data_IF_362439817303
#
_entry.id   IF_362439817303
#
_cell.length_a   1.000
_cell.length_b   1.000
_cell.length_c   1.000
_cell.angle_alpha   90.00
_cell.angle_beta   90.00
_cell.angle_gamma   90.00
#
_symmetry.space_group_name_H-M   'P 1'
#
loop_
_entity.id
_entity.type
_entity.pdbx_description
1 polymer ?
#
# COMPACT_ATOMS: atom_id res chain seq x y z
N UNK A 1 -25.31 -19.84 -4.65
CA UNK A 1 -25.24 -18.47 -4.70
C UNK A 1 -23.08 -18.91 -4.00
N UNK A 2 -22.34 -18.32 -4.71
CA UNK A 2 -20.80 -18.23 -4.45
C UNK A 2 -20.16 -17.27 -3.87
N UNK A 3 -19.42 -17.41 -3.13
CA UNK A 3 -18.31 -16.09 -2.16
C UNK A 3 -16.82 -15.98 -3.22
N UNK A 4 -16.43 -15.02 -3.26
CA UNK A 4 -15.37 -14.66 -3.43
C UNK A 4 -14.57 -13.98 -3.00
N UNK A 5 -13.69 -14.11 -2.11
CA UNK A 5 -12.52 -13.29 -1.23
C UNK A 5 -11.90 -12.53 -1.81
N UNK A 6 -11.42 -11.07 -1.81
CA UNK A 6 -9.89 -10.70 -2.38
C UNK A 6 -9.66 -9.48 -1.28
N UNK A 7 -8.50 -9.42 -1.33
CA UNK A 7 -7.79 -8.26 -0.63
C UNK A 7 -7.14 -7.19 -1.60
N UNK A 8 -8.23 -6.57 -1.59
CA UNK A 8 -8.32 -5.13 -2.69
C UNK A 8 -8.19 -5.29 -4.16
N UNK A 9 -9.55 -4.49 -4.71
CA UNK A 9 -9.20 -4.48 -5.98
C UNK A 9 -10.96 -5.36 -6.68
N UNK A 10 -11.34 -5.43 -5.68
CA UNK A 10 -12.57 -5.79 -5.84
C UNK A 10 -13.78 -5.46 -6.93
N UNK A 11 -13.68 -4.33 -7.26
CA UNK A 11 -14.55 -3.29 -8.32
C UNK A 11 -13.81 -3.95 -9.78
N UNK A 12 -12.25 -4.65 -9.67
CA UNK A 12 -12.22 -4.90 -11.39
C UNK A 12 -12.18 -6.74 -11.81
N UNK A 13 -12.55 -6.92 -10.36
CA UNK A 13 -12.95 -8.64 -10.30
C UNK A 13 -14.26 -8.76 -10.86
N UNK A 14 -15.39 -7.63 -10.12
CA UNK A 14 -16.21 -7.39 -10.71
C UNK A 14 -16.93 -7.25 -12.00
N UNK A 15 -16.26 -5.97 -12.56
CA UNK A 15 -15.73 -5.67 -13.68
C UNK A 15 -15.68 -6.54 -14.87
N UNK A 16 -14.79 -7.69 -14.51
CA UNK A 16 -14.50 -8.91 -15.65
C UNK A 16 -15.09 -9.94 -15.28
N UNK A 17 -15.95 -9.93 -14.15
CA UNK A 17 -16.89 -10.71 -14.45
C UNK A 17 -18.32 -10.76 -15.07
N UNK A 18 -18.28 -9.36 -14.58
CA UNK A 18 -19.48 -8.97 -15.78
C UNK A 18 -19.45 -9.21 -17.49
N UNK A 19 -18.15 -8.49 -17.12
CA UNK A 19 -17.50 -8.80 -18.96
C UNK A 19 -17.86 -9.93 -19.29
N UNK A 20 -17.66 -11.44 -18.17
CA UNK A 20 -17.36 -12.24 -19.07
C UNK A 20 -18.82 -12.79 -18.98
N UNK A 21 -20.10 -12.53 -17.99
CA UNK A 21 -21.12 -13.11 -17.94
C UNK A 21 -22.23 -12.44 -19.28
N UNK A 22 -21.52 -11.29 -19.87
CA UNK A 22 -21.90 -10.34 -21.06
C UNK A 22 -21.40 -11.18 -22.18
N UNK A 23 -20.32 -11.28 -22.55
CA UNK A 23 -19.44 -11.69 -23.84
C UNK A 23 -20.54 -13.55 -23.74
N UNK A 24 -20.16 -14.42 -22.51
CA UNK A 24 -20.56 -15.83 -22.69
C UNK A 24 -22.14 -15.89 -22.61
N UNK A 25 -23.04 -14.96 -22.24
CA UNK A 25 -24.65 -14.92 -22.63
C UNK A 25 -24.84 -14.04 -24.30
N UNK A 26 -23.92 -13.66 -24.68
CA UNK A 26 -23.72 -13.16 -26.08
C UNK A 26 -24.22 -14.14 -27.33
N UNK A 27 -24.74 -14.43 -28.29
CA UNK A 27 -25.07 -15.35 -28.97
C UNK A 27 -23.60 -15.53 -30.06
N UNK A 28 -23.12 -14.67 -30.46
CA UNK A 28 -21.72 -14.72 -30.96
C UNK A 28 -20.28 -15.64 -30.04
N UNK A 29 -20.55 -15.68 -29.15
CA UNK A 29 -19.89 -16.84 -28.09
C UNK A 29 -20.73 -17.93 -28.38
N UNK A 30 -21.90 -18.09 -28.07
CA UNK A 30 -22.63 -19.51 -28.99
C UNK A 30 -21.94 -20.50 -30.29
N UNK A 31 -22.08 -19.02 -31.00
CA UNK A 31 -21.41 -19.56 -32.22
C UNK A 31 -19.88 -19.88 -31.88
N UNK A 32 -19.44 -19.38 -31.24
CA UNK A 32 -17.87 -19.84 -31.45
C UNK A 32 -17.96 -21.23 -31.07
N UNK A 33 -18.33 -21.27 -29.86
CA UNK A 33 -18.15 -23.30 -28.80
C UNK A 33 -19.09 -24.05 -29.85
N UNK A 34 -19.80 -22.96 -31.03
CA UNK A 34 -20.57 -24.41 -31.88
C UNK A 34 -19.15 -25.00 -33.21
N UNK A 35 -18.55 -23.70 -33.46
CA UNK A 35 -17.90 -23.70 -34.90
C UNK A 35 -16.27 -25.02 -33.97
N UNK A 36 -16.14 -24.81 -32.89
CA UNK A 36 -15.08 -25.24 -31.79
C UNK A 36 -15.39 -26.33 -31.90
N UNK A 37 -16.82 -26.76 -31.65
CA UNK A 37 -17.38 -28.48 -31.59
C UNK A 37 -17.31 -29.87 -32.89
N UNK A 38 -17.74 -28.32 -34.03
CA UNK A 38 -17.66 -28.97 -35.51
C UNK A 38 -16.15 -28.62 -35.62
N UNK A 39 -15.38 -28.13 -35.27
CA UNK A 39 -13.56 -28.54 -36.00
C UNK A 39 -13.05 -29.62 -34.80
N UNK A 40 -13.46 -29.61 -34.11
CA UNK A 40 -13.21 -31.12 -32.95
C UNK A 40 -13.68 -32.18 -33.33
N UNK A 41 -14.97 -32.10 -33.99
CA UNK A 41 -15.66 -33.23 -34.74
C UNK A 41 -15.18 -33.64 -35.78
N UNK A 42 -14.82 -32.26 -36.96
CA UNK A 42 -13.87 -32.94 -38.14
C UNK A 42 -12.61 -33.73 -37.36
N UNK A 43 -12.16 -32.91 -36.63
CA UNK A 43 -10.40 -33.55 -36.32
C UNK A 43 -10.88 -35.12 -35.72
N UNK A 44 -11.89 -35.34 -34.80
CA UNK A 44 -11.56 -36.51 -34.17
C UNK A 44 -12.35 -37.59 -35.63
N UNK A 45 -13.17 -37.53 -36.59
CA UNK A 45 -13.82 -37.87 -37.31
C UNK A 45 -12.09 -38.46 -38.11
N UNK A 46 -11.44 -37.51 -38.55
CA UNK A 46 -10.26 -37.84 -39.53
C UNK A 46 -9.58 -38.59 -38.60
N UNK A 47 -9.37 -38.96 -37.30
CA UNK A 47 -8.56 -39.65 -36.11
C UNK A 47 -9.17 -41.28 -36.63
N UNK A 48 -10.59 -41.11 -36.38
CA UNK A 48 -11.20 -42.12 -36.29
C UNK A 48 -10.98 -42.99 -38.04
N UNK A 49 -10.70 -42.06 -38.81
CA UNK A 49 -10.25 -42.72 -40.38
C UNK A 49 -9.16 -43.52 -39.98
N UNK A 50 -7.98 -42.79 -39.48
CA UNK A 50 -6.37 -43.54 -39.71
C UNK A 50 -6.72 -44.34 -38.46
N UNK A 51 -7.32 -44.09 -37.19
CA UNK A 51 -7.11 -45.64 -36.35
C UNK A 51 -8.33 -46.17 -35.84
N UNK A 52 -8.79 -45.83 -36.89
CA UNK A 52 -9.85 -47.52 -36.72
C UNK A 52 -10.88 -47.36 -34.85
N UNK A 53 -10.74 -46.25 -33.64
CA UNK A 53 -10.67 -46.08 -32.59
C UNK A 53 -12.25 -45.73 -32.48
N UNK A 54 -13.66 -46.47 -32.90
CA UNK A 54 -14.83 -45.47 -32.50
C UNK A 54 -15.18 -44.91 -31.24
N UNK A 55 -14.03 -46.01 -30.20
CA UNK A 55 -14.26 -45.53 -28.36
C UNK A 55 -13.55 -44.28 -28.13
N UNK A 56 -12.48 -44.02 -29.00
CA UNK A 56 -11.70 -42.20 -28.28
C UNK A 56 -12.98 -41.57 -28.87
N UNK A 57 -13.21 -41.18 -30.40
CA UNK A 57 -13.91 -40.65 -30.82
C UNK A 57 -15.09 -40.55 -29.56
N UNK A 58 -16.17 -41.31 -29.45
CA UNK A 58 -17.11 -41.15 -28.43
C UNK A 58 -16.92 -40.95 -27.36
N UNK A 59 -15.67 -40.85 -26.63
CA UNK A 59 -15.41 -41.11 -25.50
C UNK A 59 -14.85 -39.42 -25.33
N UNK A 60 -14.47 -38.60 -26.25
CA UNK A 60 -14.03 -37.14 -26.67
C UNK A 60 -15.68 -36.61 -26.88
N UNK A 61 -16.75 -37.19 -27.40
CA UNK A 61 -17.77 -36.10 -28.00
C UNK A 61 -18.57 -36.32 -27.16
N UNK A 62 -18.63 -37.03 -26.08
CA UNK A 62 -19.21 -37.55 -24.45
C UNK A 62 -18.35 -36.90 -23.77
N UNK A 63 -17.36 -36.43 -23.48
CA UNK A 63 -16.86 -35.46 -22.44
C UNK A 63 -16.59 -34.10 -22.65
N UNK A 64 -16.11 -33.69 -24.14
CA UNK A 64 -16.70 -32.08 -24.40
C UNK A 64 -18.50 -31.80 -24.48
N UNK A 65 -19.00 -32.95 -24.52
CA UNK A 65 -20.41 -32.09 -24.09
C UNK A 65 -20.78 -32.15 -22.90
N UNK A 66 -20.43 -33.16 -22.33
CA UNK A 66 -20.58 -33.09 -20.94
C UNK A 66 -20.19 -31.72 -20.10
N UNK A 67 -18.80 -31.81 -20.25
CA UNK A 67 -17.83 -30.18 -20.21
C UNK A 67 -18.49 -29.38 -20.38
N UNK A 68 -19.26 -28.81 -21.28
CA UNK A 68 -19.87 -28.07 -21.86
C UNK A 68 -21.12 -27.63 -21.41
N UNK A 69 -22.33 -28.53 -21.45
CA UNK A 69 -23.14 -29.03 -20.19
C UNK A 69 -22.92 -28.73 -18.77
N UNK A 70 -22.17 -29.39 -18.02
CA UNK A 70 -21.85 -28.75 -16.94
C UNK A 70 -21.36 -27.58 -16.17
N UNK A 71 -20.38 -26.85 -16.87
CA UNK A 71 -19.41 -25.55 -16.81
C UNK A 71 -19.35 -24.52 -17.39
N UNK A 72 -20.54 -24.81 -18.41
CA UNK A 72 -20.58 -23.13 -19.55
C UNK A 72 -22.44 -23.37 -19.19
N UNK A 73 -22.97 -23.90 -19.80
CA UNK A 73 -24.65 -23.65 -19.44
C UNK A 73 -25.02 -23.14 -18.79
N UNK A 74 -24.82 -24.10 -17.07
CA UNK A 74 -25.53 -23.43 -16.08
C UNK A 74 -24.76 -22.48 -15.56
N UNK A 75 -25.87 -21.43 -14.63
CA UNK A 75 -25.22 -19.67 -14.76
C UNK A 75 -24.90 -19.70 -13.44
N UNK A 76 -24.71 -19.18 -12.33
CA UNK A 76 -24.85 -18.84 -10.83
C UNK A 76 -24.39 -16.87 -10.36
N UNK A 77 -24.99 -16.52 -9.91
CA UNK A 77 -24.52 -15.27 -9.02
C UNK A 77 -23.26 -15.47 -8.27
N UNK A 78 -22.73 -14.72 -8.39
CA UNK A 78 -20.64 -14.25 -7.41
C UNK A 78 -21.29 -13.40 -6.56
N UNK A 79 -20.95 -13.59 -5.21
CA UNK A 79 -20.60 -12.36 -4.47
C UNK A 79 -18.88 -12.12 -4.34
N UNK A 80 -18.75 -11.04 -4.50
CA UNK A 80 -17.40 -10.44 -4.68
C UNK A 80 -17.31 -9.56 -3.08
N UNK A 81 -16.45 -10.29 -2.32
CA UNK A 81 -16.58 -9.52 -1.24
C UNK A 81 -14.32 -9.01 -0.97
N UNK A 82 -14.56 -7.50 -0.87
CA UNK A 82 -13.10 -6.93 -0.93
C UNK A 82 -13.40 -6.93 0.81
N UNK A 83 -12.28 -7.27 1.17
CA UNK A 83 -11.90 -7.51 2.89
C UNK A 83 -10.77 -6.06 3.47
N UNK A 84 -10.43 -5.61 2.02
CA UNK A 84 -9.66 -4.06 2.42
C UNK A 84 -10.72 -2.87 2.06
N UNK A 85 -12.19 -3.13 2.15
CA UNK A 85 -13.21 -2.06 2.01
C UNK A 85 -14.08 -2.76 2.69
N UNK A 86 -14.39 -3.07 3.42
CA UNK A 86 -15.38 -3.66 4.51
C UNK A 86 -16.84 -2.21 4.20
N UNK A 87 -16.34 -1.17 3.97
CA UNK A 87 -17.52 -0.32 3.52
C UNK A 87 -18.16 -0.44 2.29
N UNK A 88 -17.64 -0.96 1.11
CA UNK A 88 -18.58 -1.59 -0.08
C UNK A 88 -19.25 -3.11 0.17
N UNK A 89 -20.35 -2.63 0.16
CA UNK A 89 -21.10 -3.85 0.36
C UNK A 89 -20.72 -5.11 -0.50
N UNK A 90 -20.70 -5.95 -0.81
CA UNK A 90 -20.62 -7.43 -1.48
C UNK A 90 -21.04 -7.38 -2.64
N UNK A 91 -20.53 -6.80 -3.71
CA UNK A 91 -20.88 -6.44 -4.91
C UNK A 91 -21.15 -7.85 -5.73
N UNK A 92 -22.82 -7.90 -6.47
CA UNK A 92 -22.90 -9.24 -6.83
C UNK A 92 -22.99 -9.05 -8.30
N UNK A 93 -22.44 -10.41 -8.86
CA UNK A 93 -22.35 -10.27 -10.35
C UNK A 93 -23.14 -11.46 -10.95
N UNK A 94 -24.21 -11.09 -11.09
CA UNK A 94 -25.25 -12.41 -11.48
C UNK A 94 -24.77 -12.90 -13.31
N UNK A 95 -25.08 -13.99 -13.57
CA UNK A 95 -24.83 -15.00 -14.70
C UNK A 95 -23.95 -15.30 -14.91
N UNK A 96 -22.47 -15.56 -14.21
CA UNK A 96 -21.51 -15.87 -14.18
C UNK A 96 -21.54 -17.45 -14.80
N UNK A 97 -20.61 -18.35 -15.95
CA UNK A 97 -20.77 -19.37 -15.93
C UNK A 97 -20.18 -20.30 -14.76
N UNK A 98 -20.80 -21.21 -14.38
CA UNK A 98 -21.19 -22.52 -12.88
C UNK A 98 -19.35 -22.89 -12.95
N UNK A 99 -18.17 -22.78 -14.60
CA UNK A 99 -17.34 -23.52 -14.54
C UNK A 99 -16.40 -22.12 -13.63
N UNK A 100 -16.30 -20.79 -14.36
CA UNK A 100 -15.46 -19.76 -13.51
C UNK A 100 -16.54 -19.19 -12.24
N UNK A 101 -17.35 -19.78 -12.15
CA UNK A 101 -17.56 -19.22 -10.53
C UNK A 101 -17.51 -20.34 -9.43
N UNK A 102 -16.86 -21.42 -9.74
CA UNK A 102 -16.70 -22.91 -8.91
C UNK A 102 -15.46 -22.50 -8.83
N UNK A 103 -14.44 -22.30 -10.00
CA UNK A 103 -12.78 -22.34 -9.86
C UNK A 103 -12.47 -20.84 -9.01
N UNK A 104 -13.10 -20.00 -9.77
CA UNK A 104 -12.69 -19.03 -8.59
C UNK A 104 -13.13 -18.39 -7.65
N UNK A 105 -14.24 -19.22 -6.99
CA UNK A 105 -14.39 -19.35 -5.61
C UNK A 105 -13.69 -19.97 -4.83
N UNK A 106 -13.45 -21.56 -5.47
CA UNK A 106 -12.65 -22.02 -4.89
C UNK A 106 -11.22 -21.85 -4.63
N UNK A 107 -10.60 -20.93 -5.42
CA UNK A 107 -9.03 -20.54 -5.57
C UNK A 107 -9.05 -19.50 -4.38
N UNK A 108 -10.06 -18.54 -4.47
CA UNK A 108 -10.32 -17.58 -3.83
C UNK A 108 -10.60 -17.75 -1.77
N UNK A 109 -11.46 -18.80 -1.78
CA UNK A 109 -11.40 -19.59 -0.76
C UNK A 109 -10.14 -20.31 0.03
N UNK A 110 -9.51 -20.74 -0.96
CA UNK A 110 -8.56 -21.70 -0.45
C UNK A 110 -7.57 -20.59 -0.48
N UNK A 111 -7.25 -19.61 -1.08
CA UNK A 111 -6.33 -18.77 -0.45
C UNK A 111 -6.49 -17.91 0.77
N UNK A 112 -7.88 -17.55 0.84
CA UNK A 112 -8.01 -16.88 1.89
C UNK A 112 -7.67 -17.82 3.41
N UNK A 113 -8.20 -19.49 3.04
CA UNK A 113 -7.69 -19.87 4.23
C UNK A 113 -6.62 -20.41 4.67
N UNK A 114 -5.47 -20.29 3.91
CA UNK A 114 -4.20 -20.43 4.16
C UNK A 114 -3.40 -19.14 4.15
N UNK A 115 -3.69 -18.20 3.68
CA UNK A 115 -3.56 -16.55 4.60
C UNK A 115 -3.33 -16.27 5.45
N UNK A 116 -5.08 -17.17 6.65
CA UNK A 116 -5.44 -16.91 8.12
C UNK A 116 -4.84 -17.81 9.00
N UNK A 117 -4.62 -18.57 8.03
CA UNK A 117 -3.67 -19.99 8.68
C UNK A 117 -2.00 -19.08 9.15
N UNK A 118 -1.46 -18.89 8.10
CA UNK A 118 -0.08 -18.63 7.86
C UNK A 118 -0.30 -17.32 9.14
N UNK A 119 -0.71 -16.07 8.70
CA UNK A 119 -1.33 -15.05 10.00
C UNK A 119 -1.36 -15.39 11.29
N UNK A 120 -2.29 -16.72 11.87
CA UNK A 120 -2.22 -17.16 13.05
C UNK A 120 -1.02 -17.90 13.39
N UNK A 121 -0.15 -18.79 12.48
CA UNK A 121 1.25 -19.84 12.92
C UNK A 121 1.85 -18.21 13.26
N UNK A 122 2.39 -17.22 11.87
CA UNK A 122 3.41 -15.96 12.46
C UNK A 122 3.24 -15.21 13.62
N UNK A 123 2.13 -15.40 14.33
CA UNK A 123 1.93 -14.64 15.13
C UNK A 123 1.64 -12.77 15.45
N UNK A 124 1.25 -12.59 13.68
CA UNK A 124 1.05 -11.17 13.45
C UNK A 124 0.07 -10.49 14.20
N UNK A 125 0.25 -9.28 14.48
CA UNK A 125 -0.59 -8.24 15.33
C UNK A 125 -2.44 -8.16 14.52
N UNK A 126 -3.13 -8.42 14.97
CA UNK A 126 -4.57 -8.08 14.21
C UNK A 126 -5.31 -6.98 13.54
N UNK A 127 -4.33 -6.13 13.82
CA UNK A 127 -3.95 -4.87 12.78
C UNK A 127 -3.02 -4.86 11.79
N UNK A 128 -2.00 -5.47 11.86
CA UNK A 128 -1.27 -5.80 10.77
C UNK A 128 -1.89 -6.90 9.86
N UNK A 129 -2.78 -7.77 9.92
CA UNK A 129 -3.29 -8.95 9.44
C UNK A 129 -3.35 -8.54 7.68
N UNK A 130 -2.74 -9.27 6.80
CA UNK A 130 -2.97 -9.12 5.08
C UNK A 130 -4.31 -9.28 5.02
N UNK A 131 -5.32 -10.31 5.88
CA UNK A 131 -6.59 -10.50 5.59
C UNK A 131 -7.41 -9.11 5.85
N UNK A 132 -7.13 -8.26 6.90
CA UNK A 132 -7.62 -7.16 7.47
C UNK A 132 -7.43 -5.93 6.12
N UNK A 133 -6.15 -5.59 6.08
CA UNK A 133 -5.75 -5.09 5.76
C UNK A 133 -4.47 -4.57 4.44
N UNK A 134 -4.94 -5.73 3.82
CA UNK A 134 -4.18 -5.99 2.83
C UNK A 134 -2.26 -6.28 2.50
N UNK A 135 -1.93 -6.36 1.52
CA UNK A 135 -0.21 -6.92 1.51
C UNK A 135 0.82 -5.87 1.65
N UNK A 136 1.50 -5.62 2.96
CA UNK A 136 2.71 -5.02 3.36
C UNK A 136 2.11 -3.92 4.23
N UNK A 137 0.90 -3.83 4.60
CA UNK A 137 0.39 -3.01 5.31
C UNK A 137 0.93 -2.27 6.17
N UNK A 138 1.45 -2.65 7.56
CA UNK A 138 2.44 -2.06 8.17
C UNK A 138 3.99 -1.25 8.02
N UNK A 139 4.34 -2.10 6.34
CA UNK A 139 5.34 -1.73 5.91
C UNK A 139 4.79 0.00 4.84
N UNK A 140 3.80 -0.18 4.46
CA UNK A 140 3.08 1.38 3.43
C UNK A 140 2.92 2.53 4.83
N UNK A 141 2.49 1.88 6.04
CA UNK A 141 2.00 2.54 6.74
C UNK A 141 3.41 3.15 7.66
N UNK A 142 4.18 2.85 7.93
CA UNK A 142 5.55 3.41 8.62
C UNK A 142 6.28 3.91 7.01
N UNK A 143 6.43 3.71 6.00
CA UNK A 143 7.22 4.33 4.85
C UNK A 143 5.81 5.70 4.54
N UNK A 144 4.80 5.99 4.29
CA UNK A 144 4.17 6.67 4.28
C UNK A 144 4.42 8.14 5.25
N UNK A 145 4.36 7.45 6.83
CA UNK A 145 4.84 8.25 7.81
C UNK A 145 6.28 8.68 7.64
N UNK A 146 6.97 7.90 7.32
CA UNK A 146 8.40 8.37 7.01
C UNK A 146 8.87 9.64 5.73
N UNK A 147 7.63 9.36 5.15
CA UNK A 147 7.79 10.78 4.07
C UNK A 147 7.34 12.29 4.11
N UNK A 148 6.40 11.65 5.44
CA UNK A 148 5.40 13.40 5.74
C UNK A 148 6.84 14.34 5.90
N UNK A 149 6.55 15.68 5.70
CA UNK A 149 7.76 16.86 5.87
C UNK A 149 6.55 17.72 6.60
N UNK A 150 6.81 18.45 7.15
CA UNK A 150 6.41 19.81 7.56
C UNK A 150 5.70 21.11 6.37
N UNK A 151 4.54 20.80 6.40
CA UNK A 151 3.73 21.73 5.39
C UNK A 151 4.11 23.12 6.05
N UNK A 152 3.23 23.27 7.25
CA UNK A 152 3.72 24.81 7.59
C UNK A 152 4.80 25.79 7.81
N UNK A 153 4.80 26.48 6.37
CA UNK A 153 5.85 27.52 6.36
C UNK A 153 6.42 28.38 6.87
N UNK A 154 5.44 28.37 8.46
CA UNK A 154 5.76 29.36 9.88
C UNK A 154 6.84 28.20 10.12
N UNK A 155 5.71 27.58 10.63
CA UNK A 155 6.94 26.08 11.66
C UNK A 155 8.21 25.82 10.89
N UNK A 156 8.24 25.38 9.69
CA UNK A 156 9.47 25.28 8.64
C UNK A 156 10.78 25.83 9.15
N UNK A 157 10.39 27.09 8.55
CA UNK A 157 11.33 27.98 8.68
C UNK A 157 12.16 28.48 10.38
N UNK A 158 10.75 28.38 10.85
CA UNK A 158 11.41 28.89 12.88
C UNK A 158 12.13 27.32 13.02
N UNK A 159 11.49 26.18 12.84
CA UNK A 159 12.35 25.24 13.06
C UNK A 159 13.62 24.99 12.73
N UNK A 160 13.98 25.53 11.31
CA UNK A 160 15.44 25.34 10.21
C UNK A 160 16.30 26.19 11.02
N UNK A 161 15.49 27.21 11.57
CA UNK A 161 16.23 28.10 11.88
C UNK A 161 17.04 27.68 13.37
N UNK A 162 16.21 27.42 13.86
CA UNK A 162 16.49 26.73 15.79
C UNK A 162 17.23 25.62 15.46
N UNK A 163 17.23 25.14 14.37
CA UNK A 163 18.77 23.81 13.85
C UNK A 163 19.84 24.33 13.65
N UNK A 164 19.72 25.67 12.81
CA UNK A 164 20.85 26.11 12.56
C UNK A 164 22.08 26.82 13.51
N UNK A 165 20.79 27.48 14.76
CA UNK A 165 21.41 29.00 15.70
C UNK A 165 21.30 28.28 17.09
N UNK A 166 20.44 27.14 17.00
CA UNK A 166 20.79 26.74 18.30
C UNK A 166 21.09 25.10 19.03
N UNK A 167 20.45 24.13 17.68
CA UNK A 167 20.60 22.88 18.07
C UNK A 167 22.42 22.28 17.49
N UNK A 168 22.56 23.01 16.43
CA UNK A 168 23.74 22.85 15.77
C UNK A 168 25.48 23.33 16.63
N UNK A 169 24.88 24.76 17.26
CA UNK A 169 25.62 24.99 18.17
C UNK A 169 25.76 24.43 19.32
N UNK A 170 24.64 23.85 20.13
CA UNK A 170 24.81 23.01 21.15
C UNK A 170 25.99 21.91 21.10
N UNK A 171 25.53 21.11 19.86
CA UNK A 171 26.42 20.09 19.69
C UNK A 171 27.74 20.20 18.90
N UNK A 172 28.24 21.43 19.00
CA UNK A 172 29.33 21.93 18.56
C UNK A 172 30.42 22.07 20.37
N UNK A 173 29.30 22.72 20.89
CA UNK A 173 29.67 23.01 22.42
C UNK A 173 29.58 21.68 23.26
N UNK A 174 29.58 20.25 22.36
CA UNK A 174 29.06 18.87 23.31
C UNK A 174 28.50 19.36 24.15
N UNK A 175 26.99 19.77 24.39
CA UNK A 175 25.94 19.32 25.06
C UNK A 175 25.29 18.00 25.00
N UNK A 176 25.64 17.95 23.69
CA UNK A 176 25.20 16.13 23.65
C UNK A 176 25.45 16.03 21.84
N UNK A 177 25.94 14.45 22.07
CA UNK A 177 26.51 13.99 20.84
C UNK A 177 26.08 13.51 19.67
N UNK A 178 25.64 13.60 18.52
CA UNK A 178 25.44 13.18 17.34
C UNK A 178 24.92 11.66 17.61
N UNK A 179 25.94 10.62 18.60
CA UNK A 179 25.29 9.84 18.96
C UNK A 179 24.17 9.60 20.23
N UNK A 180 24.13 10.56 20.71
CA UNK A 180 22.75 10.53 21.75
C UNK A 180 21.32 10.69 20.73
N UNK A 181 21.92 11.72 19.83
CA UNK A 181 20.48 12.19 19.10
C UNK A 181 20.03 10.97 18.08
N UNK A 182 21.23 10.05 17.24
CA UNK A 182 20.90 8.92 16.42
C UNK A 182 20.31 7.95 17.74
N UNK A 183 20.39 7.66 18.84
CA UNK A 183 19.85 6.60 19.71
C UNK A 183 18.65 6.88 20.24
N UNK A 184 18.25 8.30 20.58
CA UNK A 184 17.15 9.21 21.16
C UNK A 184 15.96 8.39 20.05
N UNK A 185 14.90 7.88 21.35
CA UNK A 185 13.30 8.02 21.04
C UNK A 185 12.68 9.12 20.55
N UNK A 186 13.21 10.17 21.44
CA UNK A 186 12.37 11.82 20.85
C UNK A 186 13.61 12.86 20.64
N UNK A 187 14.04 12.82 20.06
CA UNK A 187 15.04 13.84 19.57
C UNK A 187 14.66 14.92 19.79
N UNK A 188 13.39 15.54 19.96
CA UNK A 188 12.68 16.99 20.53
C UNK A 188 13.15 17.31 22.10
N UNK A 189 12.91 16.17 22.58
CA UNK A 189 13.13 16.45 24.13
C UNK A 189 14.60 16.36 24.55
N UNK A 190 15.26 15.67 23.54
CA UNK A 190 16.71 15.34 24.48
C UNK A 190 17.28 16.55 23.59
N UNK A 191 16.45 17.77 22.61
CA UNK A 191 17.61 18.91 22.71
C UNK A 191 16.94 20.00 23.26
N UNK A 192 15.57 19.55 24.17
CA UNK A 192 15.12 20.49 25.40
C UNK A 192 16.43 21.13 26.23
N UNK A 193 16.39 22.44 27.14
CA UNK A 193 15.64 23.48 26.81
C UNK A 193 16.20 24.06 26.10
N UNK A 194 17.35 24.31 25.48
CA UNK A 194 17.74 25.35 24.55
C UNK A 194 18.64 26.28 25.02
N UNK A 195 19.24 27.03 24.64
CA UNK A 195 20.48 28.07 25.23
C UNK A 195 19.24 29.62 25.33
N UNK A 196 19.24 29.91 26.45
CA UNK A 196 19.35 31.46 27.29
C UNK A 196 20.01 32.43 26.93
N UNK A 197 21.35 32.30 26.39
CA UNK A 197 22.21 33.18 25.96
C UNK A 197 22.60 33.09 24.46
N UNK A 198 21.49 32.36 24.07
CA UNK A 198 21.83 32.52 22.20
C UNK A 198 20.40 33.01 21.81
N UNK A 199 20.35 33.39 20.53
CA UNK A 199 19.03 33.73 20.26
C UNK A 199 19.22 33.42 18.70
N UNK A 200 17.42 33.16 18.18
CA UNK A 200 17.75 32.78 16.95
C UNK A 200 16.81 34.25 16.35
N UNK A 201 16.27 34.27 14.85
CA UNK A 201 15.24 34.89 14.57
C UNK A 201 14.09 34.12 14.05
N UNK A 202 12.69 34.53 14.81
CA UNK A 202 11.57 33.97 15.14
C UNK A 202 10.89 34.91 13.64
N UNK A 203 10.25 34.09 13.15
CA UNK A 203 8.90 34.19 12.14
C UNK A 203 7.82 34.46 12.69
N UNK A 204 6.30 35.47 12.49
CA UNK A 204 5.33 35.06 13.26
C UNK A 204 4.32 35.28 12.20
N UNK A 205 2.98 34.67 11.47
CA UNK A 205 2.32 35.17 10.37
C UNK A 205 1.01 35.73 11.67
N UNK A 206 0.88 37.47 11.03
CA UNK A 206 -0.24 38.08 11.57
C UNK A 206 -1.57 37.65 11.17
N UNK A 207 -2.71 37.71 11.73
CA UNK A 207 -4.19 37.82 11.18
C UNK A 207 -4.72 38.52 10.40
N UNK A 208 -3.82 39.53 9.42
CA UNK A 208 -3.83 40.26 8.57
C UNK A 208 -2.62 39.74 7.05
N UNK A 209 -2.57 38.67 7.34
CA UNK A 209 -1.13 38.21 6.38
C UNK A 209 0.19 38.94 6.84
N UNK A 210 0.30 39.27 7.38
CA UNK A 210 1.46 40.13 7.64
C UNK A 210 2.38 39.32 8.29
N UNK A 211 3.57 39.36 7.62
CA UNK A 211 4.78 38.32 8.82
C UNK A 211 5.94 39.18 9.18
N UNK A 212 5.65 39.08 10.34
CA UNK A 212 6.46 39.65 11.67
C UNK A 212 7.83 38.91 12.04
N UNK A 213 8.87 39.17 12.27
CA UNK A 213 10.11 38.84 12.21
C UNK A 213 10.39 39.36 13.87
N UNK A 214 11.28 38.54 14.60
CA UNK A 214 11.61 39.10 16.41
C UNK A 214 13.09 38.33 16.49
N UNK A 215 13.70 38.86 17.33
CA UNK A 215 14.61 37.82 18.11
C UNK A 215 14.40 37.60 19.27
N UNK A 216 14.05 35.99 19.55
CA UNK A 216 14.24 35.47 20.38
C UNK A 216 15.06 34.37 20.89
N UNK A 217 15.44 33.86 22.43
CA UNK A 217 16.07 33.27 23.24
C UNK A 217 15.80 31.49 22.23
N UNK A 218 17.23 30.74 22.28
CA UNK A 218 16.99 29.35 21.68
C UNK A 218 16.05 28.58 22.92
N UNK A 219 15.66 29.10 23.95
CA UNK A 219 14.58 28.89 25.19
C UNK A 219 13.53 29.05 24.50
N UNK A 220 13.10 30.32 24.34
CA UNK A 220 11.82 30.74 24.25
C UNK A 220 11.06 30.19 22.54
N UNK A 221 12.43 30.18 21.73
CA UNK A 221 11.75 29.18 20.35
C UNK A 221 11.48 27.78 20.78
N UNK A 222 12.28 27.16 21.24
CA UNK A 222 11.88 26.16 21.31
C UNK A 222 10.37 25.75 22.63
N UNK A 223 10.29 26.43 23.06
CA UNK A 223 9.05 26.19 23.74
C UNK A 223 7.71 27.03 23.22
N UNK A 224 7.96 27.72 22.04
CA UNK A 224 7.28 28.39 21.16
C UNK A 224 6.90 27.43 20.34
N UNK A 225 7.89 26.40 19.37
CA UNK A 225 7.91 25.45 18.87
C UNK A 225 7.20 24.06 19.31
N UNK A 226 7.60 24.38 20.47
CA UNK A 226 7.17 23.10 21.33
C UNK A 226 5.57 23.03 22.00
N UNK A 227 5.01 24.30 21.72
CA UNK A 227 3.49 24.36 21.74
C UNK A 227 3.22 24.31 19.98
N UNK A 228 3.43 24.54 19.68
CA UNK A 228 2.79 24.43 17.80
C UNK A 228 2.69 23.04 17.72
N UNK A 229 3.72 22.17 18.18
CA UNK A 229 3.52 20.82 17.91
C UNK A 229 2.16 19.77 17.50
N UNK A 230 1.36 19.80 18.80
CA UNK A 230 0.16 19.35 18.96
C UNK A 230 -0.94 19.95 17.44
N UNK A 231 -1.18 20.84 17.08
CA UNK A 231 -1.79 21.60 15.88
C UNK A 231 -0.81 20.66 14.60
N UNK A 232 0.08 21.19 14.59
CA UNK A 232 1.30 20.31 13.41
C UNK A 232 0.67 19.08 13.26
N UNK A 233 0.62 18.16 14.28
CA UNK A 233 0.60 16.92 14.27
C UNK A 233 -0.65 16.51 13.70
N UNK A 234 -1.67 16.87 14.37
CA UNK A 234 -3.23 16.89 14.28
C UNK A 234 -3.38 17.19 12.59
N UNK A 235 -2.61 17.99 11.77
CA UNK A 235 -2.92 18.62 10.54
C UNK A 235 -2.14 17.30 9.58
N UNK A 236 -1.11 16.85 10.20
CA UNK A 236 -0.25 15.93 9.74
C UNK A 236 -0.70 14.62 9.67
N UNK A 237 -1.73 13.87 10.78
CA UNK A 237 -2.46 12.82 10.60
C UNK A 237 -3.62 12.89 9.75
N UNK A 238 -3.93 14.15 9.64
CA UNK A 238 -5.31 14.24 8.63
C UNK A 238 -4.71 13.48 7.19
N UNK A 239 -3.62 14.69 6.80
CA UNK A 239 -3.24 14.01 5.42
C UNK A 239 -2.62 13.31 5.27
N UNK A 240 -2.08 12.36 6.22
CA UNK A 240 -1.63 11.05 6.17
C UNK A 240 -2.32 9.89 5.98
N UNK A 241 -3.66 10.30 6.64
CA UNK A 241 -4.92 9.59 7.20
C UNK A 241 -5.73 9.35 5.62
N UNK A 242 -5.94 10.72 4.86
CA UNK A 242 -6.14 11.02 3.51
C UNK A 242 -5.33 9.82 2.73
N UNK A 243 -3.99 10.17 2.43
CA UNK A 243 -3.21 9.55 1.38
C UNK A 243 -3.39 7.74 2.16
N UNK A 244 -3.30 7.16 3.10
CA UNK A 244 -3.63 6.11 3.53
C UNK A 244 -4.41 5.35 3.21
N UNK A 245 -5.85 6.25 3.18
CA UNK A 245 -7.27 5.47 3.11
C UNK A 245 -8.50 6.38 2.23
N UNK A 246 -7.70 6.61 1.24
CA UNK A 246 -8.62 7.70 0.15
C UNK A 246 -10.00 7.32 0.30
N UNK A 247 -10.45 6.44 0.31
CA UNK A 247 -11.86 5.49 0.76
C UNK A 247 -12.89 6.07 1.71
N UNK A 248 -12.31 6.28 2.25
CA UNK A 248 -12.87 6.35 4.21
C UNK A 248 -13.26 8.00 4.39
N UNK A 249 -14.21 7.90 5.44
CA UNK A 249 -14.38 9.16 5.53
C UNK A 249 -12.64 9.90 6.62
N UNK A 250 -12.85 11.38 6.26
CA UNK A 250 -11.90 11.90 7.29
C UNK A 250 -11.44 11.07 8.49
N UNK A 251 -12.44 11.19 9.22
CA UNK A 251 -12.65 11.27 10.99
C UNK A 251 -12.28 9.53 10.87
N UNK A 252 -12.74 7.95 10.70
CA UNK A 252 -12.65 7.01 10.17
C UNK A 252 -11.07 6.52 9.71
N UNK A 253 -10.82 6.89 8.86
CA UNK A 253 -9.11 7.23 8.05
C UNK A 253 -7.87 7.68 9.17
N UNK A 254 -8.12 8.72 9.79
CA UNK A 254 -7.22 9.24 11.07
C UNK A 254 -7.22 8.20 12.56
N UNK A 255 -8.27 8.29 12.71
CA UNK A 255 -8.57 7.08 13.71
C UNK A 255 -7.93 5.38 13.64
N UNK A 256 -8.15 4.97 12.42
CA UNK A 256 -7.34 4.36 11.80
C UNK A 256 -5.85 3.91 12.35
N UNK A 257 -5.50 5.39 11.33
CA UNK A 257 -3.70 5.65 11.48
C UNK A 257 -3.74 5.57 12.47
N UNK A 258 -4.16 6.44 13.68
CA UNK A 258 -3.70 6.61 15.02
C UNK A 258 -3.89 5.26 15.67
N UNK A 259 -4.48 4.12 15.67
CA UNK A 259 -4.61 2.92 16.05
C UNK A 259 -3.67 1.91 15.50
N UNK A 260 -3.24 1.94 14.48
CA UNK A 260 -2.70 1.02 13.74
C UNK A 260 -1.27 1.48 13.33
N UNK A 261 -0.65 2.62 13.71
CA UNK A 261 0.83 3.64 13.71
C UNK A 261 1.57 2.65 14.85
N UNK A 262 0.72 2.77 15.89
CA UNK A 262 1.68 2.18 17.14
C UNK A 262 2.33 1.03 17.20
N UNK A 263 1.23 0.11 16.79
CA UNK A 263 1.70 -1.33 16.70
C UNK A 263 2.42 -1.64 15.84
N UNK A 264 2.12 -0.82 14.29
CA UNK A 264 3.65 -1.14 13.36
C UNK A 264 4.70 -1.03 13.55
N UNK A 265 4.73 0.49 14.67
CA UNK A 265 6.09 0.65 15.03
C UNK A 265 6.48 -0.07 15.55
N UNK A 266 5.78 -0.66 17.08
CA UNK A 266 6.14 -1.21 17.78
C UNK A 266 6.76 -2.93 17.41
N UNK A 267 5.67 -3.78 16.12
CA UNK A 267 5.86 -4.21 15.71
C UNK A 267 7.01 -4.96 15.08
N UNK A 268 8.28 -3.29 14.05
CA UNK A 268 9.07 -3.59 13.12
C UNK A 268 10.18 -2.92 13.82
N UNK A 269 10.12 -2.01 14.99
CA UNK A 269 11.43 -1.68 15.89
C UNK A 269 11.25 -2.21 16.92
N UNK A 270 10.86 -2.75 17.53
CA UNK A 270 10.73 -3.21 18.69
C UNK A 270 10.76 -2.01 19.62
N UNK A 271 10.14 -0.65 19.92
CA UNK A 271 9.75 0.34 20.35
C UNK A 271 8.29 0.55 20.96
N UNK A 272 8.07 0.87 21.97
CA UNK A 272 6.62 1.28 21.98
C UNK A 272 6.13 2.53 21.77
N UNK A 273 6.05 3.65 21.23
CA UNK A 273 5.19 4.74 21.35
C UNK A 273 3.99 5.19 20.84
N UNK A 274 3.43 6.31 21.12
CA UNK A 274 1.95 6.80 20.75
C UNK A 274 2.42 7.04 19.41
N UNK A 275 1.33 7.22 18.54
CA UNK A 275 1.33 8.10 17.35
C UNK A 275 1.75 9.51 17.48
N UNK A 276 1.62 10.39 18.05
CA UNK A 276 1.99 11.42 18.27
C UNK A 276 3.51 11.83 18.41
N UNK A 277 3.64 10.41 19.38
CA UNK A 277 5.12 10.45 19.55
C UNK A 277 6.30 10.21 18.02
N UNK A 278 6.03 9.20 17.73
CA UNK A 278 6.15 8.58 16.44
C UNK A 278 6.44 10.09 14.89
N UNK A 279 5.03 10.34 15.28
CA UNK A 279 4.94 11.40 14.32
C UNK A 279 5.86 12.77 14.52
N UNK A 280 6.14 12.95 15.39
CA UNK A 280 7.15 13.99 16.29
C UNK A 280 8.60 13.66 16.07
N UNK A 281 8.58 12.15 16.23
CA UNK A 281 10.49 11.71 15.78
C UNK A 281 10.28 12.19 14.47
N UNK A 282 9.14 11.43 13.52
CA UNK A 282 10.19 11.33 11.69
C UNK A 282 10.04 12.91 11.47
N UNK A 283 8.80 13.84 11.81
CA UNK A 283 8.55 15.26 11.64
C UNK A 283 10.59 16.03 12.10
N UNK A 284 10.89 15.61 13.10
CA UNK A 284 11.91 16.22 13.46
C UNK A 284 13.01 15.56 13.22
N UNK A 285 13.21 14.91 12.19
CA UNK A 285 14.27 13.70 11.99
C UNK A 285 14.46 14.52 10.44
N UNK A 286 13.36 14.48 9.67
CA UNK A 286 13.13 14.67 8.46
C UNK A 286 13.54 16.38 8.05
N UNK A 287 13.08 17.24 9.01
CA UNK A 287 13.40 18.76 9.14
C UNK A 287 15.00 18.87 9.34
N UNK A 288 15.28 18.53 10.50
CA UNK A 288 16.69 18.21 10.82
C UNK A 288 17.20 18.07 9.51
N UNK A 289 17.79 16.95 8.88
CA UNK A 289 18.30 16.67 7.79
C UNK A 289 18.06 17.44 6.45
N UNK A 290 16.61 17.91 6.50
CA UNK A 290 16.54 19.33 5.51
C UNK A 290 17.57 20.36 6.00
N UNK A 291 17.18 20.84 7.46
CA UNK A 291 18.28 22.11 7.59
C UNK A 291 19.98 21.76 7.67
N UNK A 292 20.25 20.31 7.94
CA UNK A 292 21.26 20.21 8.26
C UNK A 292 22.38 20.41 5.92
N UNK A 293 21.44 20.04 5.56
CA UNK A 293 21.55 19.86 3.53
C UNK A 293 21.38 21.32 3.71
N UNK A 294 20.50 22.21 3.95
CA UNK A 294 20.98 23.78 3.75
C UNK A 294 21.81 24.20 4.06
N UNK A 295 22.33 24.18 5.40
CA UNK A 295 23.54 24.38 6.09
C UNK A 295 24.81 24.36 4.80
N UNK A 296 24.96 22.86 5.00
CA UNK A 296 26.40 22.34 3.92
C UNK A 296 26.39 22.78 2.84
N UNK A 297 25.18 23.41 1.78
CA UNK A 297 25.08 24.22 0.91
C UNK A 297 25.73 25.62 1.03
N UNK A 298 25.58 26.12 1.97
CA UNK A 298 25.64 28.01 2.17
C UNK A 298 27.26 27.70 2.59
N UNK A 299 27.81 26.97 3.78
CA UNK A 299 28.89 27.36 4.25
C UNK A 299 30.15 26.07 3.48
N UNK A 300 30.25 26.69 2.20
CA UNK A 300 31.49 26.13 1.25
C UNK A 300 32.88 25.52 1.71
N UNK A 301 33.37 25.13 2.63
CA UNK A 301 34.33 25.04 3.25
C UNK A 301 34.44 23.58 3.70
N UNK A 302 35.03 22.77 3.77
CA UNK A 302 36.29 21.74 4.31
C UNK A 302 35.69 20.68 5.28
N UNK A 303 34.29 20.49 5.43
CA UNK A 303 33.76 19.06 5.69
C UNK A 303 33.47 18.07 4.74
N UNK A 304 33.64 18.41 3.47
CA UNK A 304 33.41 17.89 2.20
C UNK A 304 33.59 16.59 2.12
N UNK A 305 34.67 15.78 2.68
CA UNK A 305 34.42 14.38 3.05
C UNK A 305 33.54 13.28 3.68
N UNK A 306 33.36 14.48 4.88
CA UNK A 306 32.14 13.36 5.67
C UNK A 306 30.70 13.34 5.64
N UNK A 307 30.77 15.18 4.73
CA UNK A 307 29.41 15.34 3.89
C UNK A 307 29.08 14.72 2.72
N UNK A 308 30.25 14.45 1.85
CA UNK A 308 30.35 13.53 0.66
C UNK A 308 29.93 12.19 1.09
N UNK A 309 29.92 11.24 2.23
CA UNK A 309 30.10 10.10 2.52
C UNK A 309 28.20 10.13 3.08
N UNK A 310 28.11 11.11 3.86
CA UNK A 310 26.94 11.02 4.18
C UNK A 310 25.90 11.51 3.27
N UNK A 311 25.85 12.35 2.21
CA UNK A 311 25.44 12.66 1.45
C UNK A 311 25.46 11.33 0.35
N UNK A 312 26.06 10.78 0.03
CA UNK A 312 26.13 8.94 -1.09
C UNK A 312 25.34 8.27 0.12
N UNK A 313 25.17 7.98 1.65
CA UNK A 313 24.97 7.21 1.85
C UNK A 313 23.02 7.11 1.92
N UNK A 314 22.62 8.66 2.31
CA UNK A 314 21.22 9.40 2.16
C UNK A 314 21.16 8.99 0.67
N UNK A 315 21.79 9.31 -0.37
CA UNK A 315 21.21 9.16 -1.49
C UNK A 315 21.21 7.30 -2.25
N UNK A 316 21.97 6.56 -1.38
CA UNK A 316 21.83 5.39 -1.73
C UNK A 316 20.43 4.71 -1.05
N UNK A 317 20.39 5.16 0.53
CA UNK A 317 18.92 5.10 1.17
C UNK A 317 18.08 5.73 0.76
N UNK A 318 17.60 6.61 -0.15
CA UNK A 318 16.82 7.37 -0.87
C UNK A 318 16.42 6.61 -1.82
N UNK A 319 17.20 5.94 -2.87
CA UNK A 319 17.21 4.64 -3.88
C UNK A 319 16.67 3.71 -4.02
N UNK A 320 17.18 2.95 -2.53
CA UNK A 320 16.80 1.86 -1.80
C UNK A 320 14.72 2.02 -1.51
N UNK A 321 14.95 3.16 -0.97
CA UNK A 321 13.37 3.47 -0.38
C UNK A 321 12.59 3.55 -1.53
N UNK A 322 12.96 4.36 -2.95
CA UNK A 322 12.47 4.78 -3.71
C UNK A 322 12.21 3.17 -4.64
N UNK A 323 12.78 2.18 -4.30
CA UNK A 323 12.93 1.34 -5.49
C UNK A 323 11.67 0.29 -4.22
N UNK A 324 11.74 0.46 -3.06
CA UNK A 324 10.91 -0.31 -1.92
C UNK A 324 9.66 0.20 -1.88
N UNK A 325 9.28 1.70 -2.21
CA UNK A 325 7.97 2.17 -2.38
C UNK A 325 7.27 1.38 -3.79
N UNK A 326 8.17 1.79 -4.51
CA UNK A 326 7.81 1.30 -5.88
C UNK A 326 7.31 -0.24 -5.80
N UNK A 327 8.49 -1.40 -5.74
CA UNK A 327 7.44 -2.39 -5.26
C UNK A 327 6.32 -2.56 -4.12
N UNK A 328 6.15 -1.77 -2.96
CA UNK A 328 4.68 -1.85 -2.33
C UNK A 328 3.84 -1.29 -2.80
N UNK A 329 3.97 -0.85 -4.23
CA UNK A 329 2.78 -0.44 -4.53
C UNK A 329 2.34 -0.74 -6.21
N UNK A 330 3.76 -1.50 -6.51
CA UNK A 330 3.59 -2.23 -7.64
C UNK A 330 2.70 -3.81 -7.62
N UNK A 331 3.34 -4.38 -6.32
CA UNK A 331 3.07 -5.85 -5.95
C UNK A 331 1.48 -6.22 -5.73
N UNK A 332 0.56 -5.42 -4.87
CA UNK A 332 -0.87 -5.81 -5.02
C UNK A 332 -1.19 -5.01 -6.51
N UNK A 333 -0.85 -4.54 -7.39
CA UNK A 333 -1.87 -3.93 -8.63
C UNK A 333 -1.41 -5.42 -9.29
N UNK A 334 0.26 -5.77 -9.78
CA UNK A 334 0.21 -7.13 -10.02
C UNK A 334 -0.88 -8.52 -9.60
N UNK A 335 -0.82 -8.67 -8.39
CA UNK A 335 -1.93 -9.53 -7.85
C UNK A 335 -3.28 -9.39 -8.43
N UNK A 336 -3.59 -8.11 -8.27
CA UNK A 336 -5.30 -8.26 -9.01
C UNK A 336 -5.21 -8.64 -10.24
N UNK A 337 -4.15 -7.49 -11.35
CA UNK A 337 -4.09 -7.56 -12.56
C UNK A 337 -4.29 -9.22 -13.25
N UNK A 338 -3.03 -9.80 -12.60
CA UNK A 338 -2.84 -11.56 -12.83
C UNK A 338 -4.46 -12.11 -12.47
N UNK A 339 -4.85 -11.88 -11.14
CA UNK A 339 -6.59 -12.59 -11.21
C UNK A 339 -7.21 -11.79 -12.30
N UNK A 340 -7.34 -10.78 -12.34
CA UNK A 340 -8.50 -10.38 -13.39
C UNK A 340 -7.72 -10.92 -14.95
N UNK A 341 -7.03 -11.02 -15.51
CA UNK A 341 -6.40 -11.68 -16.83
C UNK A 341 -6.75 -13.23 -16.31
N UNK A 342 -6.25 -14.02 -15.20
CA UNK A 342 -6.65 -15.22 -15.48
C UNK A 342 -8.75 -15.29 -15.83
N UNK A 343 -9.17 -14.65 -14.17
CA UNK A 343 -10.51 -15.00 -15.25
C UNK A 343 -11.23 -14.62 -16.50
N UNK A 344 -10.63 -13.39 -16.89
CA UNK A 344 -10.60 -13.27 -18.59
C UNK A 344 -10.54 -13.97 -19.31
N UNK A 345 -9.13 -15.01 -19.10
CA UNK A 345 -8.77 -15.56 -20.23
C UNK A 345 -10.18 -16.92 -20.23
N UNK A 346 -10.74 -17.24 -19.20
CA UNK A 346 -11.88 -18.12 -19.02
C UNK A 346 -12.43 -18.59 -20.57
N UNK A 347 -13.58 -17.55 -20.84
CA UNK A 347 -14.00 -18.14 -22.07
C UNK A 347 -13.36 -18.19 -23.23
N UNK A 348 -12.06 -17.20 -23.39
CA UNK A 348 -11.28 -17.81 -24.23
C UNK A 348 -10.30 -18.89 -24.21
N UNK A 349 -9.88 -19.75 -23.21
CA UNK A 349 -9.36 -20.59 -23.56
C UNK A 349 -10.59 -21.89 -23.26
N UNK A 350 -11.60 -22.04 -22.49
CA UNK A 350 -12.40 -22.80 -22.88
C UNK A 350 -12.73 -23.87 -23.72
N UNK A 351 -12.99 -22.67 -25.42
CA UNK A 351 -13.30 -23.29 -26.29
C UNK A 351 -12.28 -24.63 -26.78
N UNK A 352 -10.71 -24.62 -26.04
CA UNK A 352 -9.59 -25.07 -26.48
C UNK A 352 -9.51 -26.49 -25.96
N UNK A 353 -10.35 -26.07 -24.29
CA UNK A 353 -10.06 -27.51 -23.84
C UNK A 353 -11.99 -28.84 -24.56
N UNK A 354 -12.31 -27.83 -25.45
CA UNK A 354 -13.61 -28.44 -25.97
C UNK A 354 -12.76 -29.66 -27.40
N UNK A 355 -11.43 -29.32 -27.76
CA UNK A 355 -10.64 -29.87 -28.65
C UNK A 355 -10.08 -31.25 -28.42
N UNK A 356 -10.48 -32.35 -29.49
CA UNK A 356 -9.64 -33.35 -29.01
C UNK A 356 -8.19 -33.45 -28.51
N UNK A 357 -7.76 -33.98 -27.53
CA UNK A 357 -6.25 -34.22 -27.74
C UNK A 357 -5.93 -35.34 -29.00
N UNK A 358 -4.86 -34.95 -29.74
CA UNK A 358 -4.28 -35.27 -30.80
C UNK A 358 -2.89 -36.25 -29.78
#
# INVERSE_FOLDING_TARGET
MVEIFTVGGGEYIVNVLNAVAAWTGAGGYKSLIQVALVMGMALAVIVLAFNQDWRAWLNWFLGATLIYMCLMVPRMDVHVTDRVNPGLAPATVANVPLGLALMASFTSQAGDYLTRSAELVFGLPSDLNYSKNGMIYGARLLEATRSLRINDPEFAANFDEHVRQCVFYDLLLGRYSMKELSQSNDIWATIAPGSAARAQKFVTRQSDDSVSASIVTCREAYTALSNQWAGLIDEMTLVAGRQLYPRQTEALARAKLLADLPVAYQYLSGVSQSASAIFRQVLTVNAMNQAMHGFAGASGTTSIDVFAQTRADIQTERTYSSIAHNAMKWVPILNVVLTVVFYALFPVLFPLFLMPKT
#
